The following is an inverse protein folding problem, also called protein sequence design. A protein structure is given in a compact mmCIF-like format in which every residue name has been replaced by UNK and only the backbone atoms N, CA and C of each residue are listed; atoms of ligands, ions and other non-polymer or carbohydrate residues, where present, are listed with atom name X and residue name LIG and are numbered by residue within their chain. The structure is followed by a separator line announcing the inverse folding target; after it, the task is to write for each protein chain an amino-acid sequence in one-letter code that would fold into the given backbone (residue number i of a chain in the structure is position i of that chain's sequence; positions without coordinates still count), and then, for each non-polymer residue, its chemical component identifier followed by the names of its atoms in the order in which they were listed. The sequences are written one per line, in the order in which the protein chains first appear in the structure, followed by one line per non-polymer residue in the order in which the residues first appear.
data_IF_252466828350
#
_entry.id   IF_252466828350
#
_cell.length_a   1.000
_cell.length_b   1.000
_cell.length_c   1.000
_cell.angle_alpha   90.00
_cell.angle_beta   90.00
_cell.angle_gamma   90.00
#
_symmetry.space_group_name_H-M   'P 1'
#
loop_
_entity.id
_entity.type
_entity.pdbx_description
1 polymer ?
#
# COMPACT_ATOMS: atom_id res chain seq x y z
N UNK A 1 10.17 -11.27 -12.85
CA UNK A 1 10.11 -10.59 -11.78
C UNK A 1 9.60 -9.45 -11.71
N UNK A 2 8.10 -9.37 -10.95
CA UNK A 2 7.80 -7.34 -10.82
C UNK A 2 8.34 -7.54 -9.09
N UNK A 3 8.91 -6.34 -8.97
CA UNK A 3 9.43 -5.44 -7.59
C UNK A 3 8.87 -5.07 -7.15
N UNK A 4 9.07 -4.78 -5.63
CA UNK A 4 7.81 -4.09 -4.65
C UNK A 4 7.51 -2.29 -5.23
N UNK A 5 8.14 -2.14 -6.21
CA UNK A 5 7.74 -0.86 -7.26
C UNK A 5 6.40 -1.12 -7.65
N UNK A 6 6.29 -1.93 -8.48
CA UNK A 6 5.06 -2.24 -9.24
C UNK A 6 3.77 -2.62 -8.34
N UNK A 7 4.05 -3.42 -7.62
CA UNK A 7 3.32 -3.81 -6.42
C UNK A 7 2.41 -2.40 -5.91
N UNK A 8 3.63 -1.86 -5.64
CA UNK A 8 2.97 0.20 -5.20
C UNK A 8 1.89 0.80 -6.09
N UNK A 9 2.96 0.69 -7.67
CA UNK A 9 1.72 0.98 -9.05
C UNK A 9 0.75 0.94 -8.82
N UNK A 10 0.13 -0.59 -9.27
CA UNK A 10 -0.98 -1.55 -8.63
C UNK A 10 -1.55 -0.78 -7.42
N UNK A 11 -1.27 -0.32 -6.28
CA UNK A 11 -1.84 -0.75 -5.51
C UNK A 11 -2.54 1.41 -5.53
N UNK A 12 -1.51 2.38 -6.01
CA UNK A 12 -2.01 3.35 -6.11
C UNK A 12 -2.70 3.89 -7.49
N UNK A 13 -3.04 2.64 -7.98
CA UNK A 13 -4.08 3.28 -9.30
C UNK A 13 -5.88 2.58 -8.70
N UNK A 14 -5.64 1.35 -7.26
CA UNK A 14 -6.46 0.81 -6.43
C UNK A 14 -7.18 2.45 -5.58
N UNK A 15 -6.19 2.69 -4.66
CA UNK A 15 -6.22 3.26 -3.58
C UNK A 15 -7.21 5.36 -4.39
N UNK A 16 -6.28 5.30 -5.68
CA UNK A 16 -6.59 6.94 -6.23
C UNK A 16 -7.92 6.65 -7.10
N UNK A 17 -8.56 5.86 -7.44
CA UNK A 17 -9.91 5.38 -7.91
C UNK A 17 -10.98 5.78 -7.30
N UNK A 18 -10.83 5.52 -5.66
CA UNK A 18 -11.78 6.00 -4.99
C UNK A 18 -11.20 6.31 -3.79
N UNK A 19 -12.72 7.06 -2.95
CA UNK A 19 -12.48 7.77 -1.66
C UNK A 19 -11.98 6.21 -0.83
N UNK A 20 -11.09 6.50 0.47
CA UNK A 20 -10.55 5.70 0.70
C UNK A 20 -11.49 5.51 2.64
N UNK A 21 -11.66 4.56 3.42
CA UNK A 21 -11.83 4.78 4.86
C UNK A 21 -11.19 4.38 5.31
N UNK A 22 -10.42 5.69 5.97
CA UNK A 22 -9.32 5.54 6.82
C UNK A 22 -9.33 5.97 7.98
N UNK A 23 -10.53 5.40 8.66
CA UNK A 23 -11.19 5.86 9.91
C UNK A 23 -10.23 5.32 10.88
N UNK A 24 -10.03 3.61 10.87
CA UNK A 24 -9.25 3.17 11.41
C UNK A 24 -7.80 2.96 11.22
N UNK A 25 -7.32 4.30 10.73
CA UNK A 25 -5.75 3.58 10.30
C UNK A 25 -4.75 5.19 11.23
N UNK A 26 -3.88 5.51 10.88
CA UNK A 26 -3.24 6.81 11.81
C UNK A 26 -3.26 7.78 10.48
N UNK A 27 -3.24 7.53 9.05
CA UNK A 27 -4.17 8.48 8.19
C UNK A 27 -5.05 9.40 8.41
N UNK A 28 -4.96 10.83 8.77
CA UNK A 28 -6.00 11.60 8.45
C UNK A 28 -6.96 12.14 7.34
N UNK A 29 -6.36 10.96 6.45
CA UNK A 29 -7.61 11.01 5.10
C UNK A 29 -6.84 10.19 3.93
N UNK A 30 -7.21 9.96 3.19
CA UNK A 30 -7.41 8.87 2.03
C UNK A 30 -5.74 9.73 1.21
N UNK A 31 -5.97 11.38 1.10
CA UNK A 31 -4.80 11.68 0.51
C UNK A 31 -3.90 11.69 0.89
N UNK A 32 -3.31 11.58 2.45
CA UNK A 32 -2.67 11.38 2.93
C UNK A 32 -2.16 10.33 2.57
N UNK A 33 -2.41 8.98 2.83
CA UNK A 33 -2.08 7.65 2.74
C UNK A 33 -1.71 7.40 1.48
N UNK A 34 -2.61 8.17 0.34
CA UNK A 34 -1.81 8.28 -1.04
C UNK A 34 -0.36 9.02 -0.81
N UNK A 35 -0.73 9.99 -0.45
CA UNK A 35 0.41 10.97 -0.29
C UNK A 35 1.77 10.07 0.62
N UNK A 36 1.79 9.00 1.22
CA UNK A 36 2.75 8.67 2.13
C UNK A 36 3.28 7.42 0.91
N UNK A 37 2.29 6.55 0.25
CA UNK A 37 3.07 5.50 -0.64
C UNK A 37 3.22 6.04 -2.03
N UNK A 38 3.17 7.16 -2.17
CA UNK A 38 3.52 7.88 -3.58
C UNK A 38 4.95 8.03 -3.19
N UNK A 39 5.42 8.55 -1.71
CA UNK A 39 6.42 8.92 -1.17
C UNK A 39 7.20 7.28 -1.55
N UNK A 40 7.06 6.59 -0.55
CA UNK A 40 7.70 5.33 -0.82
C UNK A 40 7.67 4.56 -2.20
N UNK A 41 6.86 4.46 -3.40
CA UNK A 41 7.22 4.74 -4.85
C UNK A 41 8.73 5.21 -5.56
N UNK A 42 8.65 6.36 -5.13
CA UNK A 42 9.40 7.39 -5.82
C UNK A 42 10.55 6.95 -5.02
N UNK A 43 11.39 6.98 -3.51
CA UNK A 43 12.48 6.12 -3.69
C UNK A 43 12.74 4.75 -3.73
N UNK A 44 11.72 3.90 -4.20
CA UNK A 44 11.83 2.52 -4.57
C UNK A 44 12.84 3.24 -5.77
N UNK A 45 12.19 4.02 -6.75
CA UNK A 45 12.31 4.13 -8.31
C UNK A 45 13.97 4.42 -8.59
N UNK A 46 14.69 5.13 -7.10
CA UNK A 46 15.87 5.76 -7.72
C UNK A 46 16.98 4.52 -6.60
N UNK A 47 16.21 3.50 -6.19
CA UNK A 47 17.05 2.28 -5.94
C UNK A 47 16.82 2.12 -4.26
N UNK A 48 16.16 3.80 -3.30
CA UNK A 48 16.28 3.57 -2.17
C UNK A 48 15.35 2.53 -1.77
N UNK A 49 16.20 1.68 -0.88
CA UNK A 49 14.87 0.89 -0.36
C UNK A 49 14.83 1.06 1.59
N UNK A 50 15.73 1.87 1.82
CA UNK A 50 15.08 2.68 3.34
C UNK A 50 13.62 2.62 3.49
N UNK A 51 12.60 2.64 2.86
CA UNK A 51 11.00 2.31 2.91
C UNK A 51 10.40 0.97 3.26
N UNK A 52 10.99 -0.09 2.68
CA UNK A 52 10.68 -1.14 2.72
C UNK A 52 10.25 -2.03 4.53
N UNK A 53 10.77 -1.46 5.06
CA UNK A 53 10.51 -1.82 6.70
C UNK A 53 9.21 -1.04 7.40
N UNK A 54 8.74 -0.15 6.50
CA UNK A 54 7.67 0.53 6.77
C UNK A 54 6.23 -0.24 6.03
N UNK A 55 6.53 -0.19 4.48
CA UNK A 55 6.11 -0.70 3.60
C UNK A 55 5.49 -2.46 4.61
N UNK A 56 6.46 -3.39 4.78
CA UNK A 56 6.23 -3.96 5.40
C UNK A 56 5.24 -4.18 6.37
N UNK A 57 5.32 -3.12 7.23
CA UNK A 57 4.33 -3.04 8.39
C UNK A 57 2.93 -2.62 7.78
N UNK A 58 3.06 -1.74 6.94
CA UNK A 58 1.85 -1.60 6.48
C UNK A 58 0.55 -2.93 5.66
N UNK A 59 1.87 -4.09 4.72
CA UNK A 59 1.16 -5.13 4.45
C UNK A 59 1.27 -6.40 5.29
N UNK A 60 1.25 -6.07 7.21
CA UNK A 60 1.07 -6.94 8.00
C UNK A 60 -0.24 -7.29 8.01
N UNK A 61 -0.11 -8.70 8.55
CA UNK A 61 -1.62 -9.11 8.59
C UNK A 61 -2.89 -7.61 9.80
N UNK A 62 -3.64 -7.82 9.73
CA UNK A 62 -4.16 -6.70 10.53
C UNK A 62 -3.93 -5.83 10.35
N UNK A 63 -3.14 -4.85 9.28
CA UNK A 63 -2.00 -3.74 9.28
C UNK A 63 -2.97 -2.70 8.31
N UNK A 64 -2.84 -1.65 8.84
CA UNK A 64 -3.47 -0.46 8.44
C UNK A 64 -3.97 -0.75 7.11
N UNK A 65 -3.15 -0.92 6.00
CA UNK A 65 -3.66 -1.33 4.49
C UNK A 65 -4.56 -2.40 4.20
N UNK A 66 -4.72 -3.30 5.04
CA UNK A 66 -5.80 -4.40 5.54
C UNK A 66 -6.65 -4.08 5.36
N UNK A 67 -7.04 -3.60 7.13
CA UNK A 67 -8.22 -2.53 7.10
C UNK A 67 -9.25 -1.36 6.72
N UNK A 68 -7.87 -1.02 5.98
CA UNK A 68 -8.58 0.25 5.08
C UNK A 68 -9.46 -0.67 3.57
N UNK A 69 -8.63 -1.47 3.31
CA UNK A 69 -8.98 -2.61 2.25
C UNK A 69 -10.28 -3.20 2.50
N UNK A 70 -10.50 -3.78 3.70
CA UNK A 70 -11.87 -4.06 4.19
C UNK A 70 -12.95 -3.27 4.04
N UNK A 71 -12.67 -1.83 4.65
CA UNK A 71 -13.45 -0.61 5.44
C UNK A 71 -13.88 -0.27 3.93
N UNK A 72 -13.05 -0.22 2.71
CA UNK A 72 -13.31 0.23 1.53
C UNK A 72 -13.69 -0.32 0.24
N UNK A 73 -13.74 -1.38 0.41
CA UNK A 73 -14.57 -2.89 0.06
C UNK A 73 -13.63 -3.66 -1.25
N UNK A 74 -12.31 -3.40 -0.96
CA UNK A 74 -11.25 -3.75 -1.76
C UNK A 74 -10.30 -4.74 -1.23
N UNK A 75 -10.79 -5.19 -0.26
CA UNK A 75 -10.26 -6.42 0.62
C UNK A 75 -9.75 -8.10 -0.32
N UNK A 76 -10.87 -8.31 -1.18
CA UNK A 76 -10.01 -9.08 -2.15
C UNK A 76 -8.57 -8.71 -2.85
N UNK A 77 -8.32 -7.55 -3.51
CA UNK A 77 -7.46 -6.91 -4.17
C UNK A 77 -6.13 -7.27 -3.09
N UNK A 78 -6.27 -6.63 -2.26
CA UNK A 78 -5.46 -6.76 -0.89
C UNK A 78 -4.96 -8.05 -0.52
N UNK A 79 -5.26 -8.86 -0.66
CA UNK A 79 -4.99 -10.12 -0.40
C UNK A 79 -4.20 -10.80 -2.00
N UNK A 80 -4.10 -10.07 -2.98
CA UNK A 80 -3.74 -10.74 -4.19
C UNK A 80 -2.35 -9.46 -4.16
N UNK A 81 -2.11 -8.53 -3.89
CA UNK A 81 -1.23 -7.31 -3.66
C UNK A 81 -0.56 -7.90 -2.68
N UNK A 82 -0.81 -7.87 -1.57
CA UNK A 82 0.15 -8.88 -0.48
C UNK A 82 0.57 -9.88 -0.65
N UNK A 83 0.62 -11.04 -1.43
CA UNK A 83 1.18 -12.09 -1.77
C UNK A 83 1.82 -11.48 -2.88
N UNK A 84 1.80 -10.59 -3.78
CA UNK A 84 2.59 -10.07 -4.74
C UNK A 84 4.05 -9.17 -4.00
N UNK A 85 3.87 -8.47 -2.98
CA UNK A 85 4.20 -8.03 -1.86
C UNK A 85 5.23 -8.95 -1.45
N UNK A 86 4.83 -9.50 -0.89
CA UNK A 86 5.42 -11.11 -0.34
C UNK A 86 6.71 -11.92 -1.03
N UNK A 87 6.15 -12.16 -2.61
CA UNK A 87 6.94 -12.36 -3.09
C UNK A 87 8.13 -11.78 -3.94
N UNK A 88 7.73 -10.55 -3.78
CA UNK A 88 8.85 -9.53 -4.24
C UNK A 88 9.61 -8.55 -3.19
N UNK A 89 9.75 -9.07 -2.04
CA UNK A 89 10.18 -8.73 -0.77
C UNK A 89 11.69 -9.97 0.12
#
# INVERSE_FOLDING_TARGET
MEGVAGVLEDLLAVVSGSEQDTGWSGWGGGDEMVAELRGHLARLRVGDASGLPALRRLFAPTGALQEVALSSGWGGRYLELARRFDAAC
#
